data_IF_943009316721
#
_entry.id   IF_943009316721
#
_cell.length_a   1.000
_cell.length_b   1.000
_cell.length_c   1.000
_cell.angle_alpha   90.00
_cell.angle_beta   90.00
_cell.angle_gamma   90.00
#
_symmetry.space_group_name_H-M   'P 1'
#
loop_
_entity.id
_entity.type
_entity.pdbx_description
1 polymer ?
#
# COMPACT_ATOMS: atom_id res chain seq x y z
N UNK A 1 0.26 -2.08 20.58
CA UNK A 1 -1.06 -1.33 19.49
C UNK A 1 -0.76 -2.09 18.08
N UNK A 2 -1.63 -2.41 17.36
CA UNK A 2 -1.08 -2.79 16.40
C UNK A 2 -1.29 -1.53 14.71
N UNK A 3 -0.38 -1.50 14.44
CA UNK A 3 -0.61 -1.00 12.91
C UNK A 3 -0.52 -1.47 11.67
N UNK A 4 -2.04 -0.65 10.82
CA UNK A 4 -2.53 -1.13 9.58
C UNK A 4 -1.84 -0.80 8.46
N UNK A 5 -0.81 -1.37 7.69
CA UNK A 5 -0.42 -1.29 6.38
C UNK A 5 -1.49 -1.39 5.10
N UNK A 6 -1.69 -0.04 4.04
CA UNK A 6 -2.52 -0.72 3.18
C UNK A 6 -1.72 -0.25 1.77
N UNK A 7 -1.64 -1.15 1.22
CA UNK A 7 -1.06 -1.11 -0.05
C UNK A 7 -1.62 -0.94 -1.37
N UNK A 8 -1.19 -0.05 -2.22
CA UNK A 8 -1.78 0.77 -3.15
C UNK A 8 -0.64 0.10 -4.65
N UNK A 9 -1.66 -0.47 -5.78
CA UNK A 9 -0.79 -0.98 -6.90
C UNK A 9 -1.48 -0.94 -8.19
N UNK A 10 -0.93 -1.33 -9.19
CA UNK A 10 -1.37 -0.69 -10.46
C UNK A 10 -1.29 -2.08 -11.36
N UNK A 11 -0.22 -3.34 -11.19
CA UNK A 11 0.25 -4.39 -11.84
C UNK A 11 0.12 -5.13 -11.11
N UNK A 12 1.39 -6.21 -11.45
CA UNK A 12 1.74 -7.46 -11.26
C UNK A 12 1.80 -7.63 -9.69
N UNK A 13 2.30 -6.52 -8.91
CA UNK A 13 2.37 -6.81 -7.51
C UNK A 13 3.67 -6.72 -6.93
N UNK A 14 4.51 -7.06 -7.54
CA UNK A 14 6.10 -7.98 -7.36
C UNK A 14 6.43 -6.97 -5.97
N UNK A 15 6.31 -5.77 -5.79
CA UNK A 15 6.29 -4.99 -4.82
C UNK A 15 5.80 -5.17 -3.51
N UNK A 16 4.69 -5.45 -3.58
CA UNK A 16 3.27 -5.74 -2.69
C UNK A 16 4.31 -7.28 -2.02
N UNK A 17 4.23 -8.20 -3.51
CA UNK A 17 4.51 -9.78 -2.15
C UNK A 17 5.58 -9.58 -2.04
N UNK A 18 7.03 -8.84 -2.54
CA UNK A 18 8.17 -8.69 -1.78
C UNK A 18 7.73 -7.78 0.04
N UNK A 19 7.09 -7.23 0.00
CA UNK A 19 6.78 -6.43 1.42
C UNK A 19 5.88 -8.13 2.32
N UNK A 20 5.14 -8.33 1.31
CA UNK A 20 4.19 -9.40 2.10
C UNK A 20 5.08 -10.62 2.47
N UNK A 21 5.69 -10.93 2.16
CA UNK A 21 6.78 -11.72 2.25
C UNK A 21 7.91 -11.85 3.46
N UNK A 22 8.06 -10.54 3.48
CA UNK A 22 9.22 -10.16 4.16
C UNK A 22 8.21 -9.58 5.53
N UNK A 23 6.93 -9.78 6.12
CA UNK A 23 6.24 -9.83 6.96
C UNK A 23 5.99 -10.44 7.51
N UNK A 24 5.79 -11.55 6.56
CA UNK A 24 6.27 -13.05 6.75
C UNK A 24 6.73 -14.10 7.72
N UNK A 25 7.84 -13.43 7.14
CA UNK A 25 9.44 -14.07 7.14
C UNK A 25 9.61 -13.54 8.44
N UNK A 26 9.37 -11.97 8.91
CA UNK A 26 10.26 -11.07 9.99
C UNK A 26 9.16 -11.44 10.94
N UNK A 27 8.08 -11.96 10.68
CA UNK A 27 6.76 -11.97 11.81
C UNK A 27 6.46 -10.66 11.85
N UNK A 28 6.36 -9.58 11.02
CA UNK A 28 5.81 -8.61 11.98
C UNK A 28 4.41 -8.14 12.51
N UNK A 29 3.51 -8.82 12.37
CA UNK A 29 2.21 -8.94 13.18
C UNK A 29 2.59 -9.15 15.32
N UNK A 30 3.41 -9.89 14.92
CA UNK A 30 4.22 -10.22 16.49
C UNK A 30 5.02 -9.60 17.09
N UNK A 31 6.23 -9.61 15.88
CA UNK A 31 7.04 -8.89 16.50
C UNK A 31 6.92 -7.09 16.38
N UNK A 32 6.15 -6.27 16.05
CA UNK A 32 6.04 -5.17 15.67
C UNK A 32 5.07 -4.60 15.80
N UNK A 33 4.27 -5.17 16.42
CA UNK A 33 2.39 -5.08 15.63
C UNK A 33 2.04 -4.46 14.38
N UNK A 34 2.62 -4.61 13.12
CA UNK A 34 2.13 -4.58 12.03
C UNK A 34 1.52 -5.45 10.93
N UNK A 35 0.63 -4.71 10.32
CA UNK A 35 -0.10 -6.00 9.57
C UNK A 35 0.04 -5.37 8.29
N UNK A 36 -0.81 -5.94 6.87
CA UNK A 36 -1.20 -5.63 5.95
C UNK A 36 -2.48 -5.65 6.16
N UNK A 37 -3.28 -4.51 6.48
CA UNK A 37 -4.79 -4.96 6.02
C UNK A 37 -5.95 -4.87 5.20
N UNK A 38 -5.15 -4.10 4.01
CA UNK A 38 -5.54 -3.88 2.97
C UNK A 38 -4.62 -3.76 1.63
N UNK A 39 -5.40 -4.35 0.64
CA UNK A 39 -4.59 -3.82 -0.80
C UNK A 39 -5.74 -3.03 -1.68
N UNK A 40 -5.48 -1.83 -2.33
CA UNK A 40 -5.86 -1.23 -3.34
C UNK A 40 -5.62 -1.39 -4.62
N UNK A 41 -6.16 -1.71 -5.52
CA UNK A 41 -5.67 -1.54 -7.25
C UNK A 41 -6.55 -0.51 -8.08
N UNK A 42 -5.71 0.80 -9.08
CA UNK A 42 -6.43 0.98 -9.86
C UNK A 42 -7.30 0.31 -10.86
N UNK A 43 -6.67 -0.76 -11.19
CA UNK A 43 -6.76 -1.48 -12.24
C UNK A 43 -7.40 -3.13 -12.01
N UNK A 44 -8.42 -2.84 -12.53
CA UNK A 44 -9.59 -4.42 -12.02
C UNK A 44 -8.74 -5.72 -12.28
N UNK A 45 -7.68 -5.43 -13.65
CA UNK A 45 -6.54 -6.51 -13.95
C UNK A 45 -5.81 -7.07 -13.31
N UNK A 46 -5.18 -5.87 -12.51
CA UNK A 46 -3.86 -6.41 -11.70
C UNK A 46 -3.67 -7.06 -10.97
N UNK A 47 -2.68 -7.84 -11.01
CA UNK A 47 -1.79 -9.38 -11.13
C UNK A 47 -1.92 -9.56 -9.60
N UNK A 48 -1.27 -8.26 -8.63
CA UNK A 48 -1.35 -8.18 -6.96
C UNK A 48 -2.98 -9.03 -6.97
N UNK A 49 -3.82 -8.44 -7.38
CA UNK A 49 -5.44 -9.17 -6.77
C UNK A 49 -5.30 -10.40 -6.42
N UNK A 50 -4.89 -11.07 -7.57
CA UNK A 50 -4.98 -12.59 -7.95
C UNK A 50 -4.15 -13.33 -6.12
N UNK A 51 -2.86 -12.62 -5.95
CA UNK A 51 -2.02 -13.14 -4.76
C UNK A 51 -2.56 -12.47 -4.02
N UNK A 52 -3.21 -11.62 -3.58
CA UNK A 52 -4.09 -11.08 -2.26
C UNK A 52 -5.28 -12.11 -2.25
N UNK A 53 -6.15 -12.56 -3.03
CA UNK A 53 -7.14 -13.72 -2.66
C UNK A 53 -6.20 -14.69 -2.75
N UNK A 54 -5.33 -15.25 -3.40
CA UNK A 54 -4.08 -16.55 -2.46
C UNK A 54 -4.32 -16.44 -0.99
N UNK A 55 -3.69 -15.55 -0.75
CA UNK A 55 -3.22 -14.80 0.56
C UNK A 55 -4.32 -14.33 1.68
N UNK A 56 -5.88 -14.28 1.41
CA UNK A 56 -6.94 -14.27 2.10
C UNK A 56 -6.30 -12.72 2.80
N UNK A 57 -5.81 -11.59 1.69
CA UNK A 57 -5.82 -10.43 1.97
C UNK A 57 -6.82 -9.17 1.52
N UNK A 58 -7.53 -8.33 2.73
CA UNK A 58 -8.73 -8.40 1.98
C UNK A 58 -8.25 -7.05 0.54
N UNK A 59 -9.04 -6.58 -0.18
CA UNK A 59 -8.43 -5.64 -1.26
C UNK A 59 -9.93 -4.92 -1.86
N UNK A 60 -9.43 -4.39 -2.72
CA UNK A 60 -10.56 -3.10 -2.91
C UNK A 60 -10.49 -2.89 -4.65
N UNK A 61 -11.07 -2.60 -5.81
CA UNK A 61 -10.66 -2.05 -6.82
C UNK A 61 -11.27 -0.88 -7.11
N UNK A 62 -10.61 0.65 -7.13
CA UNK A 62 -11.08 1.90 -7.41
C UNK A 62 -10.38 2.19 -8.96
N UNK A 63 -11.22 1.70 -10.01
CA UNK A 63 -10.96 1.97 -11.08
C UNK A 63 -10.49 3.62 -11.27
N UNK A 64 -9.90 4.41 -11.57
CA UNK A 64 -10.36 5.66 -12.18
C UNK A 64 -10.70 5.98 -13.25
N UNK A 65 -10.51 5.00 -13.95
CA UNK A 65 -11.45 5.30 -15.29
C UNK A 65 -13.15 5.74 -15.19
N UNK A 66 -13.39 5.13 -14.43
CA UNK A 66 -14.53 5.09 -13.82
C UNK A 66 -14.86 6.24 -12.87
N UNK A 67 -14.33 7.31 -12.60
CA UNK A 67 -14.37 8.50 -12.49
C UNK A 67 -14.08 9.92 -13.44
N UNK A 68 -14.55 10.75 -12.60
CA UNK A 68 -15.01 12.05 -14.25
C UNK A 68 -13.58 12.97 -13.85
N UNK A 69 -13.61 12.75 -12.24
CA UNK A 69 -12.34 14.04 -12.59
C UNK A 69 -11.30 13.09 -11.16
N UNK A 70 -9.90 13.70 -11.32
CA UNK A 70 -9.09 13.02 -9.94
C UNK A 70 -9.56 13.23 -8.80
N UNK A 71 -9.95 14.20 -8.09
CA UNK A 71 -10.34 14.61 -6.98
C UNK A 71 -11.54 13.21 -6.75
N UNK A 72 -12.25 13.21 -7.46
CA UNK A 72 -12.97 12.25 -7.17
C UNK A 72 -12.53 10.51 -7.20
N UNK A 73 -11.48 10.60 -7.80
CA UNK A 73 -10.69 9.12 -7.73
C UNK A 73 -10.80 9.28 -6.48
N UNK A 74 -9.83 9.85 -5.96
CA UNK A 74 -8.94 10.19 -4.70
C UNK A 74 -10.00 9.97 -3.70
N UNK A 75 -10.84 10.54 -3.79
CA UNK A 75 -11.60 10.77 -2.35
C UNK A 75 -12.26 8.90 -2.50
N UNK A 76 -12.69 8.40 -3.09
CA UNK A 76 -12.99 6.89 -3.17
C UNK A 76 -11.89 6.28 -2.61
N UNK A 77 -10.19 6.59 -2.90
CA UNK A 77 -9.36 6.24 -2.85
C UNK A 77 -9.06 6.56 -0.89
N UNK A 78 -8.79 7.58 -0.71
CA UNK A 78 -9.27 7.74 0.72
C UNK A 78 -9.92 7.30 1.59
N UNK A 79 -11.35 6.93 0.70
CA UNK A 79 -12.95 6.19 1.94
C UNK A 79 -12.11 4.97 2.30
N UNK A 80 -11.52 3.91 0.98
CA UNK A 80 -11.10 2.86 0.78
C UNK A 80 -9.86 2.53 2.03
N UNK A 81 -8.77 3.58 1.48
CA UNK A 81 -7.76 3.44 2.90
C UNK A 81 -7.95 3.55 4.15
N UNK A 82 -9.08 3.92 4.87
CA UNK A 82 -9.83 4.31 5.50
C UNK A 82 -10.39 2.89 6.52
N UNK A 83 -11.30 2.61 5.30
CA UNK A 83 -12.06 1.63 5.93
C UNK A 83 -11.00 -0.07 5.99
N UNK A 84 -10.67 0.78 6.06
CA UNK A 84 -9.17 -0.40 5.76
C UNK A 84 -8.40 0.36 6.83
N UNK A 85 -8.64 0.91 7.86
CA UNK A 85 -7.38 1.80 9.18
C UNK A 85 -6.24 1.61 9.12
N UNK A 86 -6.14 2.35 7.79
CA UNK A 86 -4.76 2.44 7.56
C UNK A 86 -4.00 3.65 8.44
N UNK A 87 -2.75 3.00 8.66
CA UNK A 87 -1.76 4.35 9.40
C UNK A 87 -0.47 4.17 8.82
N UNK A 88 -0.47 3.28 7.48
CA UNK A 88 0.57 3.21 6.43
C UNK A 88 0.32 2.97 5.36
N UNK A 89 0.35 4.21 4.18
CA UNK A 89 -0.01 4.21 2.96
C UNK A 89 1.42 3.58 2.22
N UNK A 90 1.85 2.57 1.99
CA UNK A 90 2.58 1.80 0.79
C UNK A 90 2.17 1.85 -0.42
N UNK A 91 2.78 2.95 -1.64
CA UNK A 91 2.65 2.67 -2.57
C UNK A 91 3.84 1.73 -3.02
N UNK A 92 3.17 0.68 -3.98
CA UNK A 92 4.02 -0.59 -4.26
C UNK A 92 3.63 -0.95 -5.87
N UNK A 93 4.57 0.31 -6.79
CA UNK A 93 4.47 0.14 -8.17
C UNK A 93 2.34 0.70 -8.41
N UNK A 94 2.21 1.71 -8.01
CA UNK A 94 1.09 2.20 -8.31
C UNK A 94 1.21 3.36 -9.18
N UNK A 95 0.61 3.40 -10.12
CA UNK A 95 1.27 3.94 -11.74
C UNK A 95 -0.11 5.10 -11.55
N UNK A 96 -0.79 5.83 -10.55
CA UNK A 96 -1.34 7.01 -10.48
C UNK A 96 -0.39 8.15 -9.95
N UNK A 97 -0.57 9.20 -10.20
CA UNK A 97 0.02 10.78 -9.55
C UNK A 97 -1.12 10.81 -8.81
N UNK A 98 -0.51 11.13 -7.28
CA UNK A 98 -1.35 11.51 -6.38
C UNK A 98 -1.23 13.03 -6.34
N UNK A 99 -2.32 13.86 -5.87
CA UNK A 99 -2.69 15.22 -5.73
C UNK A 99 -2.54 15.86 -4.43
N UNK A 100 -2.22 16.52 -3.86
CA UNK A 100 -2.35 17.06 -2.65
C UNK A 100 -3.44 16.77 -1.71
N UNK A 101 -5.07 16.51 -2.72
CA UNK A 101 -5.74 15.47 -1.69
C UNK A 101 -5.39 14.64 -0.88
N UNK A 102 -5.16 13.58 -1.88
CA UNK A 102 -4.94 12.29 -0.94
C UNK A 102 -3.37 12.71 0.20
N UNK A 103 -2.26 13.72 -0.80
CA UNK A 103 -1.07 13.17 -0.13
C UNK A 103 -1.38 13.87 1.44
N UNK A 104 -2.19 15.39 1.69
CA UNK A 104 -2.51 16.07 2.40
C UNK A 104 -3.92 15.02 3.70
N UNK A 105 -4.15 14.29 3.37
CA UNK A 105 -4.38 13.11 4.18
C UNK A 105 -4.40 12.32 4.57
N UNK A 106 -3.07 11.77 3.93
CA UNK A 106 -2.20 10.92 5.30
C UNK A 106 -0.72 11.47 4.93
N UNK A 107 -0.74 12.42 5.00
CA UNK A 107 0.61 13.35 5.55
C UNK A 107 1.72 12.86 6.68
N UNK A 108 2.79 12.37 5.90
CA UNK A 108 3.86 11.53 6.71
C UNK A 108 3.20 9.96 6.86
N UNK A 109 2.75 9.65 6.34
CA UNK A 109 1.88 8.04 6.47
C UNK A 109 2.02 7.74 4.92
N UNK A 110 2.75 8.36 3.79
CA UNK A 110 2.82 7.86 2.88
C UNK A 110 4.05 7.10 2.25
N UNK A 111 4.54 6.13 1.65
CA UNK A 111 5.61 5.40 1.27
C UNK A 111 5.74 4.70 0.12
N UNK A 112 6.78 5.49 -0.93
CA UNK A 112 6.76 5.14 -2.34
C UNK A 112 7.99 3.76 -2.59
N UNK A 113 7.92 2.55 -2.83
CA UNK A 113 8.38 1.35 -2.57
C UNK A 113 9.64 1.13 -4.10
N UNK A 114 10.65 1.73 -3.96
CA UNK A 114 11.36 0.80 -5.41
C UNK A 114 11.92 -0.49 -5.12
N UNK A 115 11.68 -1.19 -6.27
CA UNK A 115 11.90 -2.50 -5.90
C UNK A 115 13.62 -2.75 -5.50
N UNK A 116 14.19 -1.90 -5.94
CA UNK A 116 15.90 -1.99 -5.56
C UNK A 116 15.81 -1.77 -4.62
N UNK A 117 15.24 -0.84 -3.40
CA UNK A 117 15.31 -1.22 -2.28
C UNK A 117 15.12 -1.94 -1.38
N UNK A 118 14.21 -2.67 -1.74
CA UNK A 118 13.92 -3.78 -0.27
C UNK A 118 14.58 -4.86 -0.23
N UNK A 119 15.56 -5.49 -1.57
CA UNK A 119 16.76 -6.47 -0.80
C UNK A 119 17.83 -6.12 0.14
N UNK A 120 18.01 -4.71 -0.21
CA UNK A 120 18.77 -3.74 0.48
C UNK A 120 18.67 -3.12 1.69
N UNK A 121 17.67 -3.55 2.36
CA UNK A 121 17.28 -3.05 3.68
C UNK A 121 16.29 -4.47 3.99
N UNK A 122 17.84 -5.05 4.58
CA UNK A 122 16.93 -6.69 5.94
C UNK A 122 16.45 -6.41 6.71
N UNK A 123 16.66 -5.12 7.41
CA UNK A 123 15.60 -4.68 8.74
C UNK A 123 14.72 -4.34 8.89
N UNK A 124 13.97 -4.03 9.40
CA UNK A 124 12.20 -3.57 9.71
C UNK A 124 12.77 -1.68 10.42
N UNK A 125 14.03 -1.86 10.86
CA UNK A 125 14.05 -0.56 11.67
C UNK A 125 14.79 0.34 10.27
N UNK A 126 15.18 -0.25 8.96
CA UNK A 126 15.59 0.84 7.56
C UNK A 126 14.18 1.17 7.10
N UNK A 127 13.24 0.35 7.25
CA UNK A 127 11.93 0.60 6.23
C UNK A 127 11.10 1.81 6.93
N UNK A 128 11.59 1.64 8.43
CA UNK A 128 10.34 2.75 9.17
C UNK A 128 11.35 4.04 9.21
N UNK A 129 12.81 4.35 8.64
CA UNK A 129 13.01 5.50 8.05
C UNK A 129 12.88 5.93 7.32
N UNK A 130 12.65 5.12 6.14
CA UNK A 130 11.92 5.05 5.06
C UNK A 130 10.98 6.47 4.80
N UNK A 131 10.26 6.14 5.57
CA UNK A 131 9.12 6.67 6.12
C UNK A 131 8.95 8.10 5.88
N UNK A 132 9.86 8.52 6.23
CA UNK A 132 10.14 9.84 6.71
C UNK A 132 10.53 10.79 4.79
N UNK A 133 10.33 9.94 4.22
CA UNK A 133 11.01 9.87 2.81
C UNK A 133 9.70 10.74 1.84
N UNK A 134 8.80 9.63 2.04
CA UNK A 134 7.73 9.64 1.07
C UNK A 134 6.87 11.10 1.24
N UNK A 135 7.11 11.56 0.02
CA UNK A 135 6.26 12.51 -0.20
C UNK A 135 5.75 13.20 -1.67
#
# INVERSE_FOLDING_TARGET
MSKNIVILISGRGSNFKAVYERSVQENWPEKYGVRISGVISNRPEAGGLTFSKENNIPFKVIDHKEYPTREAFEEELIKACEDFDADLIVLAGFMRVLTPLFVNAFEGRILNIHPALLPMFPGLHTHLSLIHISE
#
